data_IF_318475134203
#
_entry.id   IF_318475134203
#
_cell.length_a   1.000
_cell.length_b   1.000
_cell.length_c   1.000
_cell.angle_alpha   90.00
_cell.angle_beta   90.00
_cell.angle_gamma   90.00
#
_symmetry.space_group_name_H-M   'P 1'
#
loop_
_entity.id
_entity.type
_entity.pdbx_description
1 polymer ?
#
# COMPACT_ATOMS: atom_id res chain seq x y z
N UNK A 1 3.77 -15.19 5.18
CA UNK A 1 3.33 -14.79 6.28
C UNK A 1 1.93 -15.74 6.69
N UNK A 2 2.14 -17.03 6.40
CA UNK A 2 1.97 -18.40 7.32
C UNK A 2 1.75 -18.61 8.76
N UNK A 3 3.28 -17.93 9.15
CA UNK A 3 3.74 -18.06 10.61
C UNK A 3 4.08 -17.00 11.04
N UNK A 4 3.50 -16.45 12.19
CA UNK A 4 4.27 -15.37 13.09
C UNK A 4 5.16 -15.75 14.13
N UNK A 5 6.47 -15.55 14.44
CA UNK A 5 7.32 -15.45 15.10
C UNK A 5 7.62 -14.13 15.81
N UNK A 6 8.10 -14.47 17.09
CA UNK A 6 8.44 -13.74 18.03
C UNK A 6 10.03 -13.50 18.02
N UNK A 7 10.54 -12.98 17.99
CA UNK A 7 12.36 -13.12 17.60
C UNK A 7 12.95 -11.93 19.03
N UNK A 8 13.55 -12.37 19.70
CA UNK A 8 13.98 -11.41 20.70
C UNK A 8 15.79 -10.86 20.44
N UNK A 9 15.96 -10.18 20.69
CA UNK A 9 17.77 -9.62 20.74
C UNK A 9 18.47 -9.56 22.20
N UNK A 10 18.55 -10.80 22.64
CA UNK A 10 18.81 -10.25 24.16
C UNK A 10 20.48 -9.30 24.27
N UNK A 11 21.07 -9.73 23.54
CA UNK A 11 22.97 -9.61 23.77
C UNK A 11 22.83 -8.37 23.60
N UNK A 12 22.83 -7.98 22.20
CA UNK A 12 23.35 -6.91 21.58
C UNK A 12 22.39 -5.54 21.66
N UNK A 13 22.72 -4.07 21.28
CA UNK A 13 22.46 -3.25 21.70
C UNK A 13 22.83 -2.00 20.40
N UNK A 14 22.03 -0.78 19.96
CA UNK A 14 20.20 -1.02 19.83
C UNK A 14 19.85 -2.23 19.50
N UNK A 15 18.77 -2.28 20.16
CA UNK A 15 17.55 -3.10 19.76
C UNK A 15 16.97 -2.52 18.22
N UNK A 16 17.35 -3.29 16.74
CA UNK A 16 16.81 -2.09 16.15
C UNK A 16 15.81 -3.19 15.16
N UNK A 17 14.53 -2.70 14.84
CA UNK A 17 13.39 -3.12 13.96
C UNK A 17 12.86 -2.31 12.78
N UNK A 18 12.72 -3.42 11.60
CA UNK A 18 11.93 -2.45 10.83
C UNK A 18 10.62 -2.52 10.93
N UNK A 19 9.66 -1.57 11.22
CA UNK A 19 8.30 -1.71 11.39
C UNK A 19 7.67 -1.33 9.78
N UNK A 20 6.54 -2.72 9.64
CA UNK A 20 6.00 -2.13 8.27
C UNK A 20 5.16 -0.73 8.06
N UNK A 21 5.25 -0.27 7.12
CA UNK A 21 4.28 1.03 7.45
C UNK A 21 3.25 0.57 7.41
N UNK A 22 2.17 1.42 8.34
CA UNK A 22 0.78 1.41 9.02
C UNK A 22 0.17 0.24 9.71
N UNK A 23 1.58 0.13 9.92
CA UNK A 23 1.49 -1.45 11.12
C UNK A 23 1.06 -0.35 12.71
N UNK A 24 1.61 0.54 13.17
CA UNK A 24 1.01 0.98 14.31
C UNK A 24 -0.25 2.32 14.15
N UNK A 25 -1.38 3.01 14.63
CA UNK A 25 -1.54 4.23 14.82
C UNK A 25 -0.83 5.27 14.89
N UNK A 26 -1.31 6.64 14.39
CA UNK A 26 -0.46 7.35 14.39
C UNK A 26 -1.35 8.26 15.27
N UNK A 27 -0.17 8.93 16.25
CA UNK A 27 -0.21 9.08 17.55
C UNK A 27 -1.40 10.59 17.59
N UNK A 28 -2.34 11.01 18.21
CA UNK A 28 -3.23 12.34 18.28
C UNK A 28 -1.83 13.46 18.43
N UNK A 29 -2.32 14.42 17.48
CA UNK A 29 -1.46 15.76 17.53
C UNK A 29 -1.67 16.38 18.55
N UNK A 30 -0.60 16.99 19.40
CA UNK A 30 -0.23 17.20 20.19
C UNK A 30 0.44 18.82 19.98
N UNK A 31 -0.15 19.92 20.60
CA UNK A 31 0.26 21.41 20.33
C UNK A 31 1.38 21.83 21.40
N UNK A 32 1.57 21.31 22.32
CA UNK A 32 2.79 21.10 23.57
C UNK A 32 4.09 21.31 22.63
N UNK A 33 4.92 21.54 23.05
CA UNK A 33 6.07 21.21 22.47
C UNK A 33 6.79 19.82 23.47
N UNK A 34 6.74 18.83 22.53
CA UNK A 34 7.14 17.34 23.32
C UNK A 34 8.24 17.11 22.47
N UNK A 35 9.30 17.46 23.93
CA UNK A 35 10.55 17.44 23.87
C UNK A 35 11.58 18.49 23.00
N UNK A 36 12.79 18.36 23.54
CA UNK A 36 14.70 18.84 23.64
C UNK A 36 15.09 18.52 21.94
N UNK A 37 15.02 19.13 21.33
CA UNK A 37 15.52 19.42 20.26
C UNK A 37 17.28 18.79 20.21
N UNK A 38 18.36 18.06 20.31
CA UNK A 38 19.47 17.94 20.48
C UNK A 38 20.36 17.80 18.89
N UNK A 39 21.39 18.87 18.88
CA UNK A 39 22.04 19.19 17.14
C UNK A 39 23.28 18.20 17.24
N UNK A 40 23.18 17.31 16.46
CA UNK A 40 24.86 16.31 16.08
C UNK A 40 25.40 16.71 14.93
N UNK A 41 26.56 17.61 15.15
CA UNK A 41 27.29 17.89 13.90
C UNK A 41 27.90 16.44 13.31
N UNK A 42 27.33 15.68 11.83
CA UNK A 42 27.74 14.64 11.61
C UNK A 42 29.41 15.09 10.73
N UNK A 43 29.85 14.62 11.19
CA UNK A 43 31.56 14.33 10.35
C UNK A 43 31.72 13.15 9.32
N UNK A 44 30.64 13.38 7.87
CA UNK A 44 31.00 12.69 6.98
C UNK A 44 32.17 12.99 5.88
N UNK A 45 33.05 12.38 5.66
CA UNK A 45 34.21 12.72 4.68
C UNK A 45 33.56 12.08 3.19
N UNK A 46 33.17 12.93 2.22
CA UNK A 46 32.69 12.30 1.04
C UNK A 46 33.16 11.32 0.35
N UNK A 47 34.59 10.76 0.31
CA UNK A 47 35.47 9.87 0.10
C UNK A 47 35.27 8.92 0.65
N UNK A 48 34.51 8.32 1.43
CA UNK A 48 34.16 7.63 2.29
C UNK A 48 32.94 6.84 1.75
N UNK A 49 32.10 8.20 0.97
CA UNK A 49 30.67 7.24 0.14
C UNK A 49 30.94 6.79 -1.18
N UNK A 50 30.79 5.65 -0.88
CA UNK A 50 31.35 4.86 -2.63
C UNK A 50 30.16 4.78 -3.27
N UNK A 51 29.10 5.01 -3.22
CA UNK A 51 27.80 5.70 -3.50
C UNK A 51 27.69 6.73 -4.07
N UNK A 52 27.59 6.98 -5.72
CA UNK A 52 26.93 8.33 -5.93
C UNK A 52 25.98 8.50 -6.88
N UNK A 53 25.04 9.25 -6.59
CA UNK A 53 24.05 9.33 -7.06
C UNK A 53 23.91 10.37 -8.86
N UNK A 54 24.35 9.67 -9.68
CA UNK A 54 24.55 10.20 -11.09
C UNK A 54 23.43 11.09 -11.75
N UNK A 55 22.05 10.82 -11.55
CA UNK A 55 20.09 11.30 -11.74
C UNK A 55 19.59 10.43 -11.15
N UNK A 56 18.42 11.26 -10.85
CA UNK A 56 17.17 10.66 -10.86
C UNK A 56 16.44 11.24 -12.22
N UNK A 57 16.07 9.95 -12.45
CA UNK A 57 14.83 9.66 -13.58
C UNK A 57 14.16 10.02 -12.66
N UNK A 58 12.84 10.45 -12.96
CA UNK A 58 11.37 10.03 -12.14
C UNK A 58 10.68 9.26 -13.52
N UNK A 59 10.18 8.36 -12.77
CA UNK A 59 9.56 7.75 -13.97
C UNK A 59 7.98 8.35 -13.98
N UNK A 60 7.83 8.97 -14.75
CA UNK A 60 6.85 9.74 -14.51
C UNK A 60 5.23 8.81 -15.05
N UNK A 61 5.50 7.60 -14.97
CA UNK A 61 4.50 6.67 -15.30
C UNK A 61 4.27 5.77 -14.16
N UNK A 62 5.25 5.81 -13.46
CA UNK A 62 5.04 5.20 -11.59
C UNK A 62 4.45 6.09 -10.83
N UNK A 63 4.15 7.41 -10.80
CA UNK A 63 3.13 8.42 -10.37
C UNK A 63 1.79 7.91 -10.25
N UNK A 64 1.52 7.09 -11.29
CA UNK A 64 -0.20 6.74 -11.62
C UNK A 64 -0.16 5.08 -10.34
N UNK A 65 0.33 4.70 -9.74
CA UNK A 65 0.05 3.30 -9.41
C UNK A 65 0.79 2.67 -8.23
N UNK A 66 0.78 3.91 -6.80
CA UNK A 66 1.38 3.42 -5.77
C UNK A 66 0.23 2.80 -4.90
N UNK A 67 -0.69 1.63 -5.21
CA UNK A 67 -1.49 1.28 -4.55
C UNK A 67 -1.21 0.64 -3.53
N UNK A 68 -0.14 0.39 -2.57
CA UNK A 68 0.26 -0.51 -1.95
C UNK A 68 0.39 1.28 -0.49
N UNK A 69 0.61 1.80 -1.19
CA UNK A 69 0.40 3.46 -0.14
C UNK A 69 -0.82 3.86 -0.35
N UNK A 70 -1.92 3.71 -1.16
CA UNK A 70 -2.77 4.87 -0.99
C UNK A 70 -3.95 4.76 0.31
N UNK A 71 -3.86 5.79 0.50
CA UNK A 71 -4.97 5.71 1.77
C UNK A 71 -6.73 5.42 1.20
N UNK A 72 -6.72 5.57 0.47
CA UNK A 72 -8.20 5.02 -0.24
C UNK A 72 -7.85 4.27 -1.51
N UNK A 73 -8.61 2.79 -1.62
CA UNK A 73 -8.42 1.97 -2.90
C UNK A 73 -9.69 1.57 -3.12
N UNK A 74 -10.14 1.85 -4.63
CA UNK A 74 -11.40 1.05 -4.89
C UNK A 74 -11.37 0.21 -6.01
N UNK A 75 -11.73 -1.29 -5.75
CA UNK A 75 -11.05 -1.89 -6.59
C UNK A 75 -12.48 -2.88 -6.90
N UNK A 76 -12.15 -3.20 -8.65
CA UNK A 76 -13.10 -3.84 -9.33
C UNK A 76 -12.84 -5.59 -9.52
N UNK A 77 -14.18 -6.12 -9.63
CA UNK A 77 -14.51 -7.45 -9.71
C UNK A 77 -14.89 -7.88 -10.79
N UNK A 78 -14.92 -9.23 -11.13
CA UNK A 78 -15.69 -10.09 -12.11
C UNK A 78 -16.77 -9.91 -12.52
N UNK A 79 -18.16 -9.23 -11.29
CA UNK A 79 -18.86 -8.77 -10.89
C UNK A 79 -19.32 -7.31 -11.50
N UNK A 80 -18.49 -6.95 -12.31
CA UNK A 80 -18.38 -5.85 -13.29
C UNK A 80 -18.82 -5.91 -14.62
N UNK A 81 -19.23 -7.61 -14.87
CA UNK A 81 -19.86 -8.25 -16.42
C UNK A 81 -19.37 -7.78 -17.62
N UNK A 82 -18.29 -6.76 -17.22
CA UNK A 82 -17.71 -5.49 -18.95
C UNK A 82 -16.70 -5.06 -18.90
N UNK A 83 -15.77 -4.62 -19.64
CA UNK A 83 -14.49 -3.83 -19.24
C UNK A 83 -14.80 -2.81 -19.24
N UNK A 84 -16.06 -2.19 -20.06
CA UNK A 84 -16.39 -1.02 -20.38
C UNK A 84 -16.99 -0.50 -18.95
N UNK A 85 -17.38 -1.20 -17.86
CA UNK A 85 -17.71 -1.20 -16.63
C UNK A 85 -16.38 -0.79 -15.33
N UNK A 86 -15.26 -1.05 -15.91
CA UNK A 86 -14.18 -0.49 -14.68
C UNK A 86 -14.02 0.63 -15.09
N UNK A 87 -14.36 1.88 -16.10
CA UNK A 87 -14.44 3.15 -16.23
C UNK A 87 -15.22 3.62 -14.99
N UNK A 88 -16.64 2.67 -14.69
CA UNK A 88 -17.03 3.94 -13.33
C UNK A 88 -15.96 3.49 -11.94
N UNK A 89 -15.22 2.56 -12.09
CA UNK A 89 -14.24 2.43 -10.81
C UNK A 89 -13.64 3.39 -11.42
N UNK A 90 -12.40 3.61 -11.89
CA UNK A 90 -11.92 4.78 -12.42
C UNK A 90 -12.33 6.21 -11.73
N UNK A 91 -13.43 6.33 -12.35
CA UNK A 91 -14.52 7.51 -11.95
C UNK A 91 -14.89 8.10 -10.81
N UNK A 92 -15.20 6.65 -10.25
CA UNK A 92 -15.04 6.63 -8.34
C UNK A 92 -13.76 6.75 -8.26
N UNK A 93 -12.73 6.49 -8.31
CA UNK A 93 -11.41 6.20 -7.54
C UNK A 93 -11.20 7.75 -7.73
N UNK A 94 -11.64 8.26 -9.13
CA UNK A 94 -10.63 9.89 -9.40
C UNK A 94 -11.58 10.77 -8.73
N UNK A 95 -13.16 10.68 -8.26
CA UNK A 95 -13.93 11.61 -7.59
C UNK A 95 -13.18 11.46 -6.29
N UNK A 96 -13.04 11.04 -6.04
CA UNK A 96 -12.52 10.67 -4.29
C UNK A 96 -11.24 10.74 -3.73
N UNK A 97 -10.09 10.81 -5.20
CA UNK A 97 -8.78 10.72 -4.84
C UNK A 97 -7.70 9.22 -4.26
N UNK A 98 -8.67 8.67 -4.71
CA UNK A 98 -8.41 6.97 -4.84
C UNK A 98 -7.68 6.57 -5.70
N UNK A 99 -6.79 5.74 -5.61
CA UNK A 99 -6.30 4.17 -6.25
C UNK A 99 -6.87 3.24 -6.64
N UNK A 100 -6.96 2.73 -7.92
CA UNK A 100 -7.97 1.58 -8.25
C UNK A 100 -7.03 0.53 -8.94
N UNK A 101 -7.95 -0.77 -8.37
CA UNK A 101 -7.22 -1.62 -8.06
C UNK A 101 -8.06 -2.85 -8.97
N UNK A 102 -7.44 -4.53 -8.83
CA UNK A 102 -8.65 -5.39 -9.25
C UNK A 102 -8.01 -6.89 -8.76
N UNK A 103 -9.41 -7.60 -8.50
CA UNK A 103 -8.80 -9.07 -8.05
C UNK A 103 -8.42 -9.63 -9.86
N UNK A 104 -8.28 -10.68 -9.47
CA UNK A 104 -7.15 -11.58 -10.27
C UNK A 104 -7.84 -11.83 -11.67
N UNK A 105 -9.39 -12.51 -11.61
CA UNK A 105 -10.08 -12.75 -12.64
C UNK A 105 -10.19 -11.23 -13.60
N UNK A 106 -9.77 -10.23 -13.52
CA UNK A 106 -9.48 -8.98 -14.75
C UNK A 106 -8.82 -9.15 -14.92
N UNK A 107 -7.58 -9.55 -14.29
CA UNK A 107 -5.84 -9.20 -14.99
C UNK A 107 -5.95 -10.58 -15.98
N UNK A 108 -6.64 -11.84 -15.82
CA UNK A 108 -6.90 -13.01 -16.26
C UNK A 108 -7.65 -12.79 -18.21
N UNK A 109 -8.56 -12.00 -17.49
CA UNK A 109 -9.40 -11.84 -18.77
C UNK A 109 -8.87 -10.32 -19.70
N UNK A 110 -7.50 -9.60 -19.15
CA UNK A 110 -6.35 -8.78 -20.10
C UNK A 110 -7.55 -7.50 -19.57
N UNK A 111 -8.14 -7.30 -18.66
CA UNK A 111 -8.81 -5.73 -18.82
C UNK A 111 -8.01 -4.82 -17.74
N UNK A 112 -7.31 -4.97 -16.86
CA UNK A 112 -6.25 -4.93 -16.31
C UNK A 112 -4.46 -5.45 -16.04
N UNK A 113 -3.75 -4.44 -16.05
CA UNK A 113 -2.53 -4.74 -15.58
C UNK A 113 -2.22 -5.44 -14.50
N UNK A 114 -0.90 -6.44 -14.76
CA UNK A 114 -0.81 -7.14 -13.62
C UNK A 114 -0.74 -6.39 -11.95
N UNK A 115 0.05 -5.32 -12.57
CA UNK A 115 0.11 -3.89 -11.69
C UNK A 115 -0.39 -3.62 -10.42
N UNK A 116 -1.96 -4.01 -11.11
CA UNK A 116 -2.83 -3.30 -10.37
C UNK A 116 -3.97 -4.51 -9.59
N UNK A 117 -3.19 -5.70 -9.64
CA UNK A 117 -3.60 -6.95 -9.00
C UNK A 117 -3.90 -6.68 -7.23
N UNK A 118 -5.01 -7.08 -6.68
CA UNK A 118 -4.98 -7.16 -5.17
C UNK A 118 -5.03 -8.26 -4.96
N UNK A 119 -4.26 -9.06 -3.56
CA UNK A 119 -4.80 -10.47 -3.05
C UNK A 119 -3.12 -10.85 -3.05
N UNK A 120 -3.10 -12.55 -2.50
CA UNK A 120 -2.32 -13.28 -2.36
C UNK A 120 -0.70 -13.47 -3.61
N UNK A 121 -1.09 -13.08 -4.70
CA UNK A 121 -0.27 -13.02 -5.74
C UNK A 121 -0.07 -12.06 -6.00
N UNK A 122 -0.72 -11.11 -5.72
CA UNK A 122 -0.97 -9.66 -6.02
C UNK A 122 -0.47 -8.81 -5.05
N UNK A 123 -0.45 -7.56 -5.26
CA UNK A 123 -0.37 -6.68 -4.19
C UNK A 123 -0.56 -6.49 -2.60
N UNK A 124 -0.29 -6.92 -1.65
CA UNK A 124 -0.85 -6.50 -0.30
C UNK A 124 -1.10 -5.33 0.38
N UNK A 125 -2.59 -4.71 0.43
CA UNK A 125 -2.46 -3.18 0.60
C UNK A 125 -2.93 -3.45 1.82
N UNK A 126 -3.00 -1.82 2.88
CA UNK A 126 -4.05 -1.39 3.58
C UNK A 126 -3.93 0.35 3.86
N UNK A 127 -5.14 0.49 3.04
CA UNK A 127 -5.77 1.69 2.88
C UNK A 127 -7.01 1.30 4.06
N UNK A 128 -7.17 2.73 4.30
CA UNK A 128 -7.91 3.68 5.33
C UNK A 128 -9.42 3.07 5.19
N UNK A 129 -9.79 3.26 3.75
CA UNK A 129 -10.81 2.91 2.76
C UNK A 129 -10.63 1.76 1.98
N UNK A 130 -11.27 0.94 1.76
CA UNK A 130 -10.94 -0.46 1.06
C UNK A 130 -12.71 -0.21 0.23
N UNK A 131 -12.91 -0.29 -1.10
CA UNK A 131 -13.85 0.01 -1.64
C UNK A 131 -14.02 -1.34 -2.65
N UNK A 132 -14.85 -2.68 -2.48
CA UNK A 132 -15.04 -3.53 -3.21
C UNK A 132 -16.09 -3.86 -4.00
N UNK A 133 -15.64 -3.75 -5.50
CA UNK A 133 -16.79 -3.26 -6.59
C UNK A 133 -17.36 -4.94 -7.21
N UNK A 134 -18.02 -5.78 -6.72
CA UNK A 134 -18.17 -7.14 -7.58
C UNK A 134 -17.49 -7.72 -7.88
N UNK A 135 -16.79 -8.35 -6.04
CA UNK A 135 -15.35 -9.30 -5.88
C UNK A 135 -15.80 -10.07 -4.85
N UNK A 136 -16.10 -11.30 -5.08
CA UNK A 136 -16.86 -12.39 -3.97
C UNK A 136 -16.44 -12.94 -3.39
N UNK A 137 -14.76 -11.80 -2.90
CA UNK A 137 -14.36 -12.04 -1.43
C UNK A 137 -13.78 -13.32 -1.13
N UNK A 138 -13.06 -14.12 -2.45
CA UNK A 138 -12.29 -15.29 -2.01
C UNK A 138 -10.58 -15.48 -1.19
N UNK A 139 -10.37 -16.16 -0.25
CA UNK A 139 -9.59 -15.97 0.49
C UNK A 139 -8.25 -15.26 -0.21
N UNK A 140 -7.62 -15.66 -1.11
CA UNK A 140 -6.49 -15.38 -2.02
C UNK A 140 -6.46 -13.91 -2.18
N UNK A 141 -7.37 -13.35 -2.26
CA UNK A 141 -8.72 -11.69 -2.41
C UNK A 141 -8.13 -10.89 -0.69
N UNK A 142 -8.78 -11.78 -0.01
CA UNK A 142 -9.15 -10.74 1.12
C UNK A 142 -7.60 -10.88 2.48
N UNK A 143 -6.53 -12.08 1.86
CA UNK A 143 -5.45 -11.93 2.43
C UNK A 143 -4.82 -10.50 2.45
N UNK A 144 -4.97 -9.85 0.71
CA UNK A 144 -4.64 -8.55 0.34
C UNK A 144 -5.19 -7.55 0.91
N UNK A 145 -6.39 -7.71 1.31
CA UNK A 145 -6.97 -6.32 1.99
C UNK A 145 -7.21 -6.22 3.38
N UNK A 146 -7.12 -7.55 3.98
CA UNK A 146 -7.29 -7.99 5.21
C UNK A 146 -6.80 -6.67 6.24
N UNK A 147 -6.24 -5.91 5.92
CA UNK A 147 -5.35 -4.90 6.90
C UNK A 147 -5.42 -3.51 6.22
N UNK A 148 -6.90 -3.43 6.06
CA UNK A 148 -7.50 -2.40 5.65
C UNK A 148 -8.01 -1.69 6.98
N UNK A 149 -8.75 -0.39 7.27
CA UNK A 149 -9.32 -0.16 8.54
C UNK A 149 -10.80 -0.05 8.26
N UNK A 150 -11.46 -0.06 7.12
CA UNK A 150 -12.52 -0.10 6.57
C UNK A 150 -12.67 -0.31 5.12
N UNK A 151 -13.95 -1.28 5.21
CA UNK A 151 -14.01 -2.23 3.62
C UNK A 151 -15.84 -2.18 3.25
N UNK A 152 -15.44 -1.67 2.49
CA UNK A 152 -17.02 -1.22 1.99
C UNK A 152 -17.09 -2.30 0.83
N UNK A 153 -18.23 -3.52 0.54
CA UNK A 153 -18.59 -4.02 -0.18
C UNK A 153 -19.58 -3.71 -1.09
N UNK A 154 -19.62 -3.99 -2.51
CA UNK A 154 -20.83 -3.69 -3.26
C UNK A 154 -20.99 -4.52 -4.18
N UNK A 155 -21.17 -5.75 -3.86
CA UNK A 155 -21.97 -7.43 -4.27
C UNK A 155 -23.39 -7.15 -4.76
N UNK A 156 -24.18 -8.06 -6.14
CA UNK A 156 -25.92 -8.39 -5.76
C UNK A 156 -25.92 -9.64 -5.27
#
# INVERSE_FOLDING_TARGET
GSLLCTIYTLNYRPQMATVRPRVMPMPQRVDKPVGRVMRHKLSLVEDDIVTKVLGFLPDNQSAMANLAYADVVVAGGLGLGAAENLQLVKNLARAIGAEHGCSRPLVQKGWMPADRQIGQTGKTIRPKLYIAAGISGAIQHRVGVEGADLIVAINT
#
